data_IF_078499617437
#
_entry.id   IF_078499617437
#
_cell.length_a   1.000
_cell.length_b   1.000
_cell.length_c   1.000
_cell.angle_alpha   90.00
_cell.angle_beta   90.00
_cell.angle_gamma   90.00
#
_symmetry.space_group_name_H-M   'P 1'
#
loop_
_entity.id
_entity.type
_entity.pdbx_description
1 polymer ?
#
# COMPACT_ATOMS: atom_id res chain seq x y z
N UNK A 1 -17.78 -38.66 14.42
CA UNK A 1 -17.70 -36.79 14.39
C UNK A 1 -17.93 -36.13 13.45
N UNK A 2 -18.72 -35.10 13.11
CA UNK A 2 -18.45 -34.26 12.07
C UNK A 2 -17.49 -33.48 11.42
N UNK A 3 -17.31 -33.38 10.42
CA UNK A 3 -16.10 -32.63 9.95
C UNK A 3 -15.48 -31.35 10.95
N UNK A 4 -16.87 -30.41 11.03
CA UNK A 4 -16.72 -29.38 11.79
C UNK A 4 -16.16 -29.43 13.26
N UNK A 5 -16.71 -30.80 13.63
CA UNK A 5 -16.45 -30.77 14.93
C UNK A 5 -15.12 -30.79 14.84
N UNK A 6 -14.22 -31.87 13.97
CA UNK A 6 -12.78 -32.01 14.20
C UNK A 6 -12.23 -30.87 13.85
N UNK A 7 -12.79 -29.96 12.86
CA UNK A 7 -12.29 -28.73 12.47
C UNK A 7 -11.93 -27.52 13.92
N UNK A 8 -13.32 -27.59 14.86
CA UNK A 8 -13.40 -26.77 16.10
C UNK A 8 -12.24 -27.25 16.89
N UNK A 9 -12.12 -28.77 17.11
CA UNK A 9 -11.28 -29.18 17.87
C UNK A 9 -9.64 -28.97 17.45
N UNK A 10 -9.58 -28.74 16.63
CA UNK A 10 -8.15 -28.83 16.18
C UNK A 10 -7.96 -27.58 16.04
N UNK A 11 -8.59 -26.95 15.69
CA UNK A 11 -8.44 -25.04 16.41
C UNK A 11 -8.00 -24.74 17.41
N UNK A 12 -8.74 -25.26 18.46
CA UNK A 12 -8.29 -25.32 19.59
C UNK A 12 -7.12 -25.75 20.08
N UNK A 13 -6.77 -27.03 19.56
CA UNK A 13 -5.48 -28.02 19.69
C UNK A 13 -4.62 -27.21 19.10
N UNK A 14 -4.81 -26.43 18.30
CA UNK A 14 -3.32 -26.05 17.31
C UNK A 14 -3.05 -27.17 16.82
N UNK A 15 -3.60 -28.56 15.69
CA UNK A 15 -3.46 -29.35 15.46
C UNK A 15 -3.57 -29.65 14.01
N UNK A 16 -2.43 -28.79 12.82
CA UNK A 16 -2.96 -28.97 11.68
C UNK A 16 -2.24 -30.74 11.19
N UNK A 17 -2.13 -31.41 11.52
CA UNK A 17 -2.08 -33.07 11.10
C UNK A 17 -3.82 -33.10 11.30
N UNK A 18 -4.02 -32.88 12.50
CA UNK A 18 -5.73 -33.26 12.11
C UNK A 18 -6.83 -33.12 11.02
N UNK A 19 -6.59 -31.42 10.74
CA UNK A 19 -6.99 -30.81 9.46
C UNK A 19 -6.83 -32.04 8.23
N UNK A 20 -5.81 -31.84 8.63
CA UNK A 20 -4.84 -32.90 6.86
C UNK A 20 -5.96 -34.18 6.98
N UNK A 21 -5.55 -34.77 8.09
CA UNK A 21 -6.29 -35.95 8.10
C UNK A 21 -8.09 -36.37 7.67
N UNK A 22 -8.58 -34.98 8.27
CA UNK A 22 -10.01 -34.88 7.74
C UNK A 22 -10.36 -34.52 6.67
N UNK A 23 -9.48 -33.59 6.06
CA UNK A 23 -9.52 -32.82 4.46
C UNK A 23 -9.17 -34.44 3.49
N UNK A 24 -8.41 -35.06 3.61
CA UNK A 24 -7.95 -36.42 2.92
C UNK A 24 -9.34 -37.44 3.37
N UNK A 25 -9.58 -37.70 4.41
CA UNK A 25 -11.02 -38.49 4.64
C UNK A 25 -12.47 -38.53 4.25
N UNK A 26 -12.52 -37.29 4.16
CA UNK A 26 -13.59 -36.68 3.36
C UNK A 26 -13.71 -36.64 1.94
N UNK A 27 -12.31 -37.00 1.29
CA UNK A 27 -12.36 -36.84 0.05
C UNK A 27 -12.89 -35.32 -0.70
N UNK A 28 -12.28 -35.03 -1.88
CA UNK A 28 -12.25 -33.86 -2.21
C UNK A 28 -13.88 -34.01 -2.80
N UNK A 29 -14.61 -33.28 -2.70
CA UNK A 29 -16.13 -33.12 -2.87
C UNK A 29 -16.29 -31.76 -2.88
N UNK A 30 -18.09 -31.31 -4.04
CA UNK A 30 -18.73 -30.24 -3.67
C UNK A 30 -19.14 -29.96 -2.13
N UNK A 31 -19.93 -30.99 -1.40
CA UNK A 31 -20.44 -30.79 -0.46
C UNK A 31 -19.13 -30.27 0.69
N UNK A 32 -17.84 -30.93 0.69
CA UNK A 32 -16.23 -30.17 1.61
C UNK A 32 -16.24 -29.07 1.39
N UNK A 33 -16.18 -28.76 0.44
CA UNK A 33 -15.82 -27.74 -0.41
C UNK A 33 -16.33 -26.21 0.50
N UNK A 34 -18.08 -26.23 0.24
CA UNK A 34 -18.96 -25.88 1.04
C UNK A 34 -19.02 -25.41 2.10
N UNK A 35 -18.68 -26.62 3.00
CA UNK A 35 -18.18 -26.98 4.16
C UNK A 35 -17.10 -26.03 5.11
N UNK A 36 -16.35 -26.59 4.06
CA UNK A 36 -14.56 -25.40 3.98
C UNK A 36 -14.89 -23.97 4.42
N UNK A 37 -15.64 -23.56 3.24
CA UNK A 37 -15.97 -22.02 2.75
C UNK A 37 -17.02 -21.14 4.03
N UNK A 38 -18.14 -22.27 4.61
CA UNK A 38 -18.52 -22.11 5.54
C UNK A 38 -18.01 -21.72 7.01
N UNK A 39 -16.85 -22.87 6.91
CA UNK A 39 -15.84 -22.77 8.36
C UNK A 39 -15.07 -21.18 8.81
N UNK A 40 -14.69 -21.41 7.24
CA UNK A 40 -13.50 -20.20 7.34
C UNK A 40 -14.33 -19.01 7.59
N UNK A 41 -15.53 -18.72 6.80
CA UNK A 41 -16.36 -17.72 6.85
C UNK A 41 -16.61 -17.36 7.90
N UNK A 42 -16.98 -18.61 8.93
CA UNK A 42 -17.44 -18.01 9.83
C UNK A 42 -16.36 -17.85 10.82
N UNK A 43 -15.23 -18.34 10.61
CA UNK A 43 -14.00 -17.99 11.78
C UNK A 43 -13.48 -16.08 11.51
N UNK A 44 -13.81 -15.71 10.16
CA UNK A 44 -13.46 -14.47 9.95
C UNK A 44 -14.35 -14.00 10.18
N UNK A 45 -15.52 -13.75 10.41
CA UNK A 45 -16.72 -13.38 11.09
C UNK A 45 -16.43 -13.14 12.60
N UNK A 46 -15.47 -13.62 13.05
CA UNK A 46 -15.17 -13.92 15.02
C UNK A 46 -14.07 -13.42 14.54
N UNK A 47 -13.32 -12.95 13.85
CA UNK A 47 -11.50 -12.71 13.73
C UNK A 47 -11.02 -13.24 14.38
N UNK A 48 -11.00 -14.99 14.08
CA UNK A 48 -10.50 -15.95 14.68
C UNK A 48 -9.58 -16.34 13.39
N UNK A 49 -8.41 -15.38 12.98
CA UNK A 49 -7.57 -15.91 11.76
C UNK A 49 -6.61 -16.72 12.18
N UNK A 50 -6.25 -17.19 13.12
CA UNK A 50 -4.76 -18.49 13.63
C UNK A 50 -5.69 -19.34 13.65
N UNK A 51 -7.37 -19.87 13.79
CA UNK A 51 -8.09 -20.81 13.32
C UNK A 51 -7.93 -20.91 11.40
N UNK A 52 -7.99 -20.07 10.58
CA UNK A 52 -7.91 -19.87 9.21
C UNK A 52 -6.42 -20.24 8.62
N UNK A 53 -5.49 -19.44 9.32
CA UNK A 53 -4.42 -19.87 8.97
C UNK A 53 -3.74 -21.57 8.92
N UNK A 54 -4.09 -21.98 10.56
CA UNK A 54 -3.98 -23.36 10.58
C UNK A 54 -5.35 -24.09 9.39
N UNK A 55 -5.92 -23.94 8.94
CA UNK A 55 -6.97 -24.52 8.13
C UNK A 55 -5.98 -24.56 6.25
N UNK A 56 -5.54 -23.08 6.35
CA UNK A 56 -4.57 -23.23 4.64
C UNK A 56 -3.24 -23.65 5.41
N UNK A 57 -2.75 -24.03 6.52
CA UNK A 57 -1.76 -25.19 6.40
C UNK A 57 -2.04 -26.65 6.09
N UNK A 58 -3.25 -26.82 6.93
CA UNK A 58 -3.87 -27.93 6.82
C UNK A 58 -4.38 -28.50 5.43
N UNK A 59 -4.78 -27.51 4.00
CA UNK A 59 -4.34 -27.70 2.63
C UNK A 59 -3.15 -27.59 2.41
N UNK A 60 -2.01 -26.85 2.85
CA UNK A 60 -1.01 -26.89 2.22
C UNK A 60 -0.26 -28.87 2.50
N UNK A 61 -0.83 -28.93 3.35
CA UNK A 61 -0.33 -30.59 3.74
C UNK A 61 -0.76 -31.33 2.85
N UNK A 62 -2.57 -31.10 2.94
CA UNK A 62 -2.86 -32.38 2.18
C UNK A 62 -2.22 -32.16 0.48
N UNK A 63 -2.40 -30.72 0.17
CA UNK A 63 -1.52 -30.20 -1.68
C UNK A 63 0.10 -31.43 -1.58
N UNK A 64 0.82 -31.51 -0.50
CA UNK A 64 1.96 -32.02 -0.23
C UNK A 64 2.27 -33.66 -0.27
N UNK A 65 0.96 -33.94 0.15
CA UNK A 65 0.66 -35.63 0.50
C UNK A 65 -0.29 -36.20 -0.33
N UNK A 66 -1.30 -35.47 -1.02
CA UNK A 66 -2.25 -35.75 -2.61
C UNK A 66 -2.34 -34.72 -3.17
N UNK A 67 -1.71 -34.77 -4.14
CA UNK A 67 -1.89 -33.47 -5.15
C UNK A 67 -3.35 -33.57 -5.92
N UNK A 68 -3.82 -34.99 -5.99
CA UNK A 68 -4.66 -35.07 -7.13
C UNK A 68 -5.83 -34.63 -6.53
N UNK A 69 -6.07 -34.91 -4.86
CA UNK A 69 -7.46 -34.82 -3.63
C UNK A 69 -7.25 -32.80 -4.28
N UNK A 70 -6.34 -32.11 -3.70
CA UNK A 70 -5.99 -30.99 -4.02
C UNK A 70 -6.36 -30.33 -5.18
N UNK A 71 -5.51 -31.00 -6.25
CA UNK A 71 -6.38 -30.57 -7.61
C UNK A 71 -7.78 -30.55 -7.46
N UNK A 72 -8.52 -31.48 -6.95
CA UNK A 72 -10.12 -31.73 -6.94
C UNK A 72 -10.98 -30.60 -5.96
N UNK A 73 -10.22 -29.89 -4.65
CA UNK A 73 -10.34 -29.09 -4.29
C UNK A 73 -10.36 -27.58 -4.66
N UNK A 74 -9.14 -27.51 -5.33
CA UNK A 74 -9.11 -26.40 -5.86
C UNK A 74 -9.80 -26.32 -7.47
N UNK A 75 -10.56 -26.89 -8.22
CA UNK A 75 -11.70 -27.04 -9.51
C UNK A 75 -12.64 -26.50 -8.79
N UNK A 76 -12.91 -26.23 -7.37
CA UNK A 76 -14.36 -26.47 -6.80
C UNK A 76 -14.65 -24.59 -5.86
N UNK A 77 -14.00 -23.61 -6.53
CA UNK A 77 -14.23 -22.51 -6.34
C UNK A 77 -13.99 -22.43 -4.60
N UNK A 78 -13.17 -23.05 -3.89
CA UNK A 78 -12.36 -22.76 -2.91
C UNK A 78 -11.72 -21.66 -2.25
N UNK A 79 -11.94 -21.16 -0.91
CA UNK A 79 -11.54 -20.34 -0.23
C UNK A 79 -12.67 -18.93 -1.38
N UNK A 80 -13.77 -19.24 -1.13
CA UNK A 80 -14.59 -18.01 -1.42
C UNK A 80 -15.10 -17.28 -0.45
N UNK A 81 -14.27 -16.20 -0.01
CA UNK A 81 -14.70 -14.80 1.04
C UNK A 81 -15.40 -13.99 0.79
N UNK A 82 -16.22 -13.93 1.63
CA UNK A 82 -17.22 -12.88 1.57
C UNK A 82 -16.40 -11.55 2.01
N UNK A 83 -16.96 -10.74 1.73
CA UNK A 83 -16.61 -9.34 2.40
C UNK A 83 -16.17 -9.27 3.61
N UNK A 84 -14.78 -9.39 4.04
CA UNK A 84 -14.48 -9.23 4.91
C UNK A 84 -14.27 -7.42 5.59
N UNK A 85 -14.70 -7.04 6.89
CA UNK A 85 -14.81 -5.82 7.07
C UNK A 85 -13.45 -5.20 8.74
N UNK A 86 -12.92 -6.48 8.98
CA UNK A 86 -12.04 -6.12 10.20
C UNK A 86 -10.62 -5.16 9.09
N UNK A 87 -10.03 -4.82 9.93
CA UNK A 87 -8.77 -4.22 9.37
C UNK A 87 -7.48 -4.76 10.42
N UNK A 88 -7.75 -5.19 11.42
CA UNK A 88 -6.00 -5.24 12.22
C UNK A 88 -5.60 -6.58 11.97
N UNK A 89 -5.84 -7.27 11.60
CA UNK A 89 -5.51 -8.73 11.50
C UNK A 89 -5.09 -8.73 9.96
N UNK A 90 -5.69 -8.69 9.06
CA UNK A 90 -6.05 -8.51 7.47
C UNK A 90 -4.58 -8.90 6.95
N UNK A 91 -3.45 -8.36 7.64
CA UNK A 91 -2.10 -8.29 7.41
C UNK A 91 -1.49 -10.19 7.45
N UNK A 92 -1.84 -10.57 8.92
CA UNK A 92 -1.54 -12.18 9.24
C UNK A 92 -2.20 -12.92 8.11
N UNK A 93 -3.91 -12.25 7.32
CA UNK A 93 -4.17 -13.31 6.96
C UNK A 93 -3.49 -13.27 5.70
N UNK A 94 -3.18 -11.92 4.87
CA UNK A 94 -2.56 -12.04 4.01
C UNK A 94 -1.45 -12.38 3.18
N UNK A 95 -0.35 -12.79 4.91
CA UNK A 95 1.01 -13.36 4.61
C UNK A 95 0.68 -14.83 4.77
N UNK A 96 -0.50 -15.04 5.54
CA UNK A 96 -0.96 -16.61 5.76
C UNK A 96 -1.50 -17.23 4.66
N UNK A 97 -2.04 -16.78 3.16
CA UNK A 97 -2.69 -16.33 2.05
C UNK A 97 -1.09 -16.28 1.15
N UNK A 98 -0.17 -15.72 0.79
CA UNK A 98 0.56 -15.47 0.48
C UNK A 98 1.58 -16.88 0.45
N UNK A 99 1.95 -16.92 2.47
CA UNK A 99 2.99 -18.51 2.02
C UNK A 99 2.09 -19.41 1.54
N UNK A 100 0.77 -19.71 1.74
CA UNK A 100 0.09 -20.60 0.78
C UNK A 100 0.33 -21.10 -0.29
N UNK A 101 0.63 -19.36 -1.01
CA UNK A 101 0.11 -19.45 -2.37
C UNK A 101 1.95 -19.92 -3.23
N UNK A 102 2.67 -19.61 -2.31
CA UNK A 102 4.38 -19.78 -3.02
C UNK A 102 4.66 -21.04 -2.77
N UNK A 103 4.12 -21.68 -1.51
CA UNK A 103 4.73 -23.03 -1.42
C UNK A 103 3.70 -24.11 -2.15
N UNK A 104 2.53 -23.50 -3.07
CA UNK A 104 1.97 -24.27 -3.91
C UNK A 104 3.03 -24.72 -5.24
N UNK A 105 3.13 -26.20 -5.19
CA UNK A 105 3.55 -27.12 -6.49
C UNK A 105 3.29 -26.62 -8.06
N UNK A 106 4.34 -26.13 -8.99
CA UNK A 106 4.32 -25.93 -10.26
C UNK A 106 3.05 -27.00 -10.98
N UNK A 107 2.81 -28.11 -10.64
CA UNK A 107 2.38 -28.92 -10.89
C UNK A 107 0.45 -29.36 -10.92
N UNK A 108 0.23 -28.10 -9.83
CA UNK A 108 -1.07 -28.05 -9.45
C UNK A 108 -1.46 -27.39 -10.62
N UNK A 109 -2.57 -28.23 -11.47
CA UNK A 109 -3.55 -27.98 -12.50
C UNK A 109 -3.96 -26.46 -12.72
N UNK A 110 -4.48 -26.10 -11.86
CA UNK A 110 -5.25 -24.88 -11.23
C UNK A 110 -4.39 -23.67 -11.32
N UNK A 111 -3.13 -23.72 -10.78
CA UNK A 111 -2.55 -22.38 -10.29
C UNK A 111 -2.95 -21.30 -10.77
N UNK A 112 -2.92 -21.62 -12.03
CA UNK A 112 -3.29 -19.73 -12.77
C UNK A 112 -5.08 -19.05 -12.06
N UNK A 113 -5.69 -19.81 -11.77
CA UNK A 113 -7.20 -19.98 -12.01
C UNK A 113 -7.18 -19.31 -10.27
N UNK A 114 -6.30 -19.81 -9.49
CA UNK A 114 -5.97 -19.43 -7.77
C UNK A 114 -5.33 -18.46 -7.72
N UNK A 115 -3.98 -18.42 -8.67
CA UNK A 115 -3.40 -16.69 -8.72
C UNK A 115 -4.37 -15.65 -9.11
N UNK A 116 -5.40 -15.87 -10.66
CA UNK A 116 -6.75 -15.15 -10.55
C UNK A 116 -7.41 -14.68 -9.26
N UNK A 117 -7.59 -15.89 -8.71
CA UNK A 117 -8.74 -15.32 -7.42
C UNK A 117 -8.34 -14.56 -6.95
N UNK A 118 -6.98 -14.86 -5.97
CA UNK A 118 -6.23 -14.11 -5.32
C UNK A 118 -6.09 -12.51 -5.41
N UNK A 119 -5.53 -12.08 -6.77
CA UNK A 119 -4.93 -10.91 -7.24
C UNK A 119 -6.29 -10.00 -7.41
N UNK A 120 -7.40 -10.69 -7.88
CA UNK A 120 -9.02 -9.82 -7.51
C UNK A 120 -9.34 -9.80 -6.20
N UNK A 121 -9.48 -10.51 -5.07
CA UNK A 121 -9.52 -10.33 -3.76
C UNK A 121 -8.47 -9.31 -2.99
N UNK A 122 -6.88 -9.58 -3.32
CA UNK A 122 -6.38 -8.64 -3.00
C UNK A 122 -6.37 -7.12 -3.20
N UNK A 123 -6.18 -6.80 -4.73
CA UNK A 123 -6.30 -5.81 -5.46
C UNK A 123 -8.11 -5.20 -5.23
N UNK A 124 -8.48 -5.64 -4.58
CA UNK A 124 -10.02 -4.64 -3.99
C UNK A 124 -9.59 -4.38 -2.60
N UNK A 125 -8.77 -5.00 -1.53
CA UNK A 125 -8.35 -4.99 -0.66
C UNK A 125 -7.40 -3.24 -0.54
N UNK A 126 -6.61 -3.68 -1.70
CA UNK A 126 -5.32 -2.56 -2.14
C UNK A 126 -6.03 -1.33 -2.89
N UNK A 127 -7.52 -1.43 -3.28
CA UNK A 127 -7.51 -0.32 -3.77
C UNK A 127 -8.87 0.63 -2.68
N UNK A 128 -9.01 -0.43 -1.62
CA UNK A 128 -10.10 0.40 -0.61
C UNK A 128 -9.97 1.30 0.12
N UNK A 129 -10.28 2.86 -0.06
CA UNK A 129 -10.41 3.89 1.09
C UNK A 129 -10.32 3.68 2.17
N UNK A 130 -11.53 2.86 2.47
CA UNK A 130 -11.37 2.52 4.04
C UNK A 130 -10.91 1.54 4.86
N UNK A 131 -9.59 0.56 4.06
CA UNK A 131 -8.93 0.35 4.65
C UNK A 131 -7.75 0.95 5.38
N UNK A 132 -6.65 0.74 5.98
CA UNK A 132 -5.76 1.37 6.61
C UNK A 132 -4.80 1.03 5.54
N UNK A 133 -3.77 2.28 5.39
CA UNK A 133 -2.94 2.76 4.02
C UNK A 133 -1.93 1.66 4.16
N UNK A 134 -1.22 1.37 5.62
CA UNK A 134 -0.15 0.26 5.03
C UNK A 134 -0.43 -1.19 5.02
N UNK A 135 -1.62 -1.60 5.15
CA UNK A 135 -2.23 -2.54 4.63
C UNK A 135 -2.79 -2.75 3.01
N UNK A 136 -2.72 -1.45 2.48
CA UNK A 136 -3.05 -1.47 0.75
C UNK A 136 -1.81 -1.70 0.26
N UNK A 137 -1.20 -0.40 0.82
CA UNK A 137 0.06 -0.58 0.08
C UNK A 137 1.11 -2.12 0.15
N UNK A 138 1.01 -2.71 1.60
CA UNK A 138 1.45 -4.37 1.37
C UNK A 138 0.49 -5.04 0.28
N UNK A 139 -0.54 -5.19 0.48
CA UNK A 139 -1.60 -5.79 -0.91
C UNK A 139 -1.34 -5.96 -2.21
N UNK A 140 -0.57 -4.49 -2.55
CA UNK A 140 -0.31 -4.33 -3.67
C UNK A 140 0.77 -4.77 -3.73
N UNK A 141 2.00 -4.51 -3.45
CA UNK A 141 3.41 -5.00 -2.91
C UNK A 141 3.07 -7.05 -2.94
N UNK A 142 2.58 -7.23 -2.45
CA UNK A 142 2.26 -8.55 -2.77
C UNK A 142 1.59 -9.13 -3.59
N UNK A 143 0.60 -7.99 -4.47
CA UNK A 143 0.22 -8.36 -6.01
C UNK A 143 1.56 -7.93 -7.13
N UNK A 144 2.55 -6.89 -6.95
CA UNK A 144 3.88 -7.38 -8.03
C UNK A 144 4.59 -8.34 -7.49
N UNK A 145 4.76 -8.89 -6.47
CA UNK A 145 5.84 -10.17 -5.99
C UNK A 145 5.06 -11.40 -6.53
N UNK A 146 3.78 -11.60 -6.78
CA UNK A 146 3.39 -12.81 -7.27
C UNK A 146 3.06 -12.16 -8.83
N UNK A 147 3.04 -11.34 -9.54
CA UNK A 147 3.03 -11.28 -10.80
C UNK A 147 4.82 -11.00 -11.37
N UNK A 148 6.00 -10.95 -10.34
CA UNK A 148 6.84 -11.23 -11.19
C UNK A 148 7.63 -13.19 -11.05
N UNK A 149 6.66 -13.77 -10.05
CA UNK A 149 6.93 -14.82 -10.68
C UNK A 149 6.11 -15.38 -11.28
N UNK A 150 4.90 -15.06 -11.83
CA UNK A 150 4.09 -15.24 -12.96
C UNK A 150 4.68 -15.14 -14.29
N UNK A 151 4.45 -15.98 -15.51
CA UNK A 151 4.79 -16.23 -16.67
C UNK A 151 4.09 -15.30 -17.42
N UNK A 152 4.99 -14.93 -18.59
CA UNK A 152 4.29 -13.72 -19.47
C UNK A 152 2.76 -13.89 -20.37
N UNK A 153 3.13 -15.66 -20.39
CA UNK A 153 1.08 -16.12 -21.09
C UNK A 153 0.58 -16.34 -19.64
N UNK A 154 0.84 -16.64 -18.72
CA UNK A 154 -0.21 -16.93 -17.65
C UNK A 154 -0.79 -15.14 -17.34
N UNK A 155 -0.19 -14.01 -17.31
CA UNK A 155 -0.65 -12.64 -17.41
C UNK A 155 -1.18 -12.36 -18.28
N UNK A 156 -0.80 -12.56 -19.51
CA UNK A 156 -1.61 -12.42 -20.77
C UNK A 156 -3.42 -12.77 -20.65
N UNK A 157 -2.62 -14.32 -20.46
CA UNK A 157 -4.74 -14.89 -19.57
C UNK A 157 -5.59 -13.69 -18.76
N UNK A 158 -4.37 -13.56 -18.06
CA UNK A 158 -5.52 -12.81 -16.34
C UNK A 158 -5.97 -11.51 -17.02
N UNK A 159 -4.85 -10.55 -18.06
CA UNK A 159 -5.10 -9.38 -18.47
C UNK A 159 -6.55 -9.39 -19.82
N UNK A 160 -7.11 -10.47 -19.66
CA UNK A 160 -8.22 -10.89 -20.71
C UNK A 160 -9.53 -11.15 -19.91
N UNK A 161 -9.39 -11.35 -18.83
CA UNK A 161 -10.76 -11.41 -17.62
C UNK A 161 -11.28 -9.85 -17.83
N UNK A 162 -12.24 -10.18 -17.68
CA UNK A 162 -13.47 -9.03 -17.45
C UNK A 162 -12.89 -8.29 -16.12
N UNK A 163 -13.13 -9.25 -15.16
CA UNK A 163 -13.07 -8.43 -13.84
C UNK A 163 -11.31 -8.13 -13.36
N UNK A 164 -10.74 -8.82 -13.79
CA UNK A 164 -9.38 -8.20 -13.88
C UNK A 164 -9.01 -6.95 -14.82
N UNK A 165 -9.16 -6.81 -15.83
CA UNK A 165 -9.63 -5.09 -16.90
C UNK A 165 -10.64 -4.20 -15.70
N UNK A 166 -11.15 -4.49 -14.86
CA UNK A 166 -11.97 -3.57 -13.58
C UNK A 166 -11.14 -3.35 -12.81
N UNK A 167 -10.44 -4.73 -12.29
CA UNK A 167 -9.42 -4.16 -11.26
C UNK A 167 -8.40 -3.36 -12.02
N UNK A 168 -8.02 -3.62 -13.07
CA UNK A 168 -6.64 -2.55 -13.45
C UNK A 168 -7.02 -0.95 -13.91
N UNK A 169 -8.73 -0.59 -14.47
CA UNK A 169 -9.27 0.21 -14.04
C UNK A 169 -9.02 0.96 -12.64
N UNK A 170 -9.57 0.15 -11.96
CA UNK A 170 -9.25 0.61 -10.37
C UNK A 170 -8.05 1.27 -9.98
N UNK A 171 -7.17 0.73 -10.13
CA UNK A 171 -5.44 0.99 -9.85
C UNK A 171 -5.18 2.15 -11.02
N UNK A 172 -5.48 2.33 -12.05
CA UNK A 172 -5.32 3.36 -12.68
C UNK A 172 -5.97 4.70 -12.12
N UNK A 173 -7.13 4.32 -11.78
CA UNK A 173 -8.50 5.66 -10.64
C UNK A 173 -7.34 5.96 -9.46
N UNK A 174 -6.97 4.69 -8.94
CA UNK A 174 -6.67 4.98 -7.54
C UNK A 174 -5.02 6.02 -7.43
N UNK A 175 -4.30 5.82 -8.86
CA UNK A 175 -2.90 6.06 -8.72
C UNK A 175 -3.33 7.38 -9.23
N UNK A 176 -4.16 8.15 -9.33
CA UNK A 176 -4.60 9.45 -9.72
C UNK A 176 -4.87 10.49 -8.01
N UNK A 177 -5.45 9.56 -7.38
CA UNK A 177 -6.14 10.22 -6.30
C UNK A 177 -5.56 9.96 -4.80
N UNK A 178 -4.59 8.65 -4.46
CA UNK A 178 -4.54 8.21 -3.34
C UNK A 178 -2.97 9.05 -2.59
N UNK A 179 -2.36 10.20 -3.23
CA UNK A 179 -2.01 11.28 -2.52
C UNK A 179 -1.22 10.55 -1.79
N UNK A 180 -0.44 9.80 -2.12
CA UNK A 180 1.33 9.14 -1.37
C UNK A 180 2.17 7.95 -3.06
N UNK A 181 2.79 8.80 -3.02
CA UNK A 181 3.72 8.45 -4.12
C UNK A 181 4.26 6.98 -4.06
N UNK A 182 4.31 6.18 -3.24
CA UNK A 182 5.03 4.95 -2.73
C UNK A 182 3.57 3.74 -3.52
N UNK A 183 2.53 4.36 -3.22
CA UNK A 183 1.51 3.65 -3.72
C UNK A 183 1.22 3.97 -5.30
N UNK A 184 1.67 5.10 -5.32
CA UNK A 184 1.46 5.57 -7.45
C UNK A 184 2.51 4.39 -7.91
N UNK A 185 3.40 4.21 -7.11
CA UNK A 185 4.83 3.49 -8.15
C UNK A 185 4.25 1.63 -7.73
N UNK A 186 3.72 1.57 -7.28
CA UNK A 186 3.22 0.32 -6.63
C UNK A 186 2.31 -0.33 -7.53
N UNK A 187 1.16 0.86 -8.00
CA UNK A 187 0.18 0.53 -8.87
C UNK A 187 0.94 1.03 -10.22
N UNK A 188 1.36 1.64 -10.39
CA UNK A 188 1.78 1.75 -11.91
C UNK A 188 2.74 0.19 -12.31
N UNK A 189 3.05 -0.35 -11.08
CA UNK A 189 4.40 -1.10 -11.66
C UNK A 189 3.32 -2.46 -11.67
N UNK A 190 2.21 -3.03 -10.69
CA UNK A 190 0.70 -3.55 -11.08
C UNK A 190 0.64 -3.78 -12.37
N UNK A 191 -0.36 -2.58 -13.40
CA UNK A 191 -0.29 -1.98 -14.38
C UNK A 191 0.91 -2.81 -15.39
N UNK A 192 1.70 -1.92 -15.02
CA UNK A 192 3.30 -2.79 -16.41
C UNK A 192 3.33 -4.23 -16.01
N UNK A 193 3.26 -4.83 -15.02
CA UNK A 193 3.15 -6.22 -14.90
C UNK A 193 2.64 -6.96 -15.20
N UNK A 194 1.23 -6.47 -15.35
CA UNK A 194 -0.07 -7.20 -15.47
C UNK A 194 -0.38 -7.01 -17.38
N UNK A 195 0.31 -6.29 -17.87
CA UNK A 195 0.15 -5.87 -19.36
C UNK A 195 1.15 -5.73 -20.06
N UNK A 196 1.44 -6.67 -21.52
CA UNK A 196 2.50 -6.50 -22.31
C UNK A 196 2.67 -5.27 -22.99
N UNK A 197 3.58 -4.98 -23.24
CA UNK A 197 3.97 -3.70 -24.17
C UNK A 197 3.47 -3.65 -25.17
N UNK A 198 2.80 -4.37 -25.86
CA UNK A 198 1.79 -4.21 -27.60
C UNK A 198 0.20 -3.63 -26.83
N UNK A 199 0.14 -4.51 -25.86
CA UNK A 199 -1.72 -3.88 -25.24
C UNK A 199 -1.72 -3.25 -24.50
N UNK A 200 -0.74 -2.88 -23.63
CA UNK A 200 -0.76 -1.14 -22.80
C UNK A 200 -1.39 -0.04 -23.67
N UNK A 201 -0.76 -0.07 -25.00
CA UNK A 201 -1.38 1.04 -25.54
C UNK A 201 -2.79 1.45 -25.77
N UNK A 202 -3.36 0.27 -25.81
CA UNK A 202 -5.05 0.10 -26.39
C UNK A 202 -5.66 -0.14 -24.60
N UNK A 203 -5.47 0.02 -23.71
CA UNK A 203 -5.34 -0.61 -22.17
C UNK A 203 -5.45 0.98 -21.40
N UNK A 204 -4.01 1.50 -21.89
CA UNK A 204 -3.62 3.19 -20.90
C UNK A 204 -5.10 3.89 -21.59
N UNK A 205 -5.58 3.98 -22.97
CA UNK A 205 -6.61 4.95 -23.00
C UNK A 205 -7.71 4.33 -22.12
N UNK A 206 -8.16 3.54 -22.02
CA UNK A 206 -9.14 3.00 -20.99
C UNK A 206 -9.36 3.83 -19.52
N UNK A 207 -7.94 3.28 -19.21
CA UNK A 207 -7.35 4.02 -17.77
C UNK A 207 -7.56 5.36 -17.83
N UNK A 208 -6.95 5.76 -18.29
CA UNK A 208 -6.51 7.06 -18.57
C UNK A 208 -7.53 8.41 -18.44
N UNK A 209 -8.51 8.64 -18.76
CA UNK A 209 -9.30 9.99 -19.72
C UNK A 209 -8.55 10.96 -20.56
N UNK A 210 -7.45 11.58 -19.66
CA UNK A 210 -6.43 12.06 -20.24
C UNK A 210 -5.55 11.42 -21.07
N UNK A 211 -5.35 11.70 -22.22
CA UNK A 211 -4.55 11.38 -23.50
C UNK A 211 -3.21 11.23 -23.17
N UNK A 212 -2.63 13.00 -22.32
CA UNK A 212 -1.09 12.64 -21.91
C UNK A 212 -0.54 11.92 -21.00
N UNK A 213 -1.62 11.52 -19.96
CA UNK A 213 -1.67 10.27 -18.93
C UNK A 213 -1.31 8.88 -19.63
N UNK A 214 -2.34 8.88 -20.37
CA UNK A 214 -2.20 7.35 -21.50
C UNK A 214 -0.90 7.21 -22.06
N UNK A 215 -0.62 8.41 -22.70
CA UNK A 215 0.77 8.43 -23.71
C UNK A 215 2.03 8.60 -22.28
N UNK A 216 2.49 8.83 -21.33
CA UNK A 216 3.11 9.22 -20.49
C UNK A 216 3.25 7.81 -19.66
N UNK A 217 2.23 6.92 -19.16
CA UNK A 217 2.01 5.85 -19.08
C UNK A 217 2.56 4.58 -19.79
N UNK A 218 2.18 5.09 -21.35
CA UNK A 218 2.79 4.26 -22.62
C UNK A 218 4.44 4.41 -23.11
N UNK A 219 5.22 5.69 -22.35
CA UNK A 219 6.48 5.65 -22.46
C UNK A 219 7.35 4.65 -21.56
N UNK A 220 6.39 4.61 -20.16
CA UNK A 220 7.66 3.74 -19.17
C UNK A 220 7.77 2.28 -20.09
N UNK A 221 9.68 2.36 -19.65
CA UNK A 221 10.44 0.96 -20.24
C UNK A 221 10.13 0.00 -18.80
N UNK A 222 9.41 -1.12 -19.37
CA UNK A 222 10.07 -2.32 -18.23
C UNK A 222 11.73 -2.56 -17.55
N UNK A 223 12.53 -2.10 -18.54
CA UNK A 223 13.94 -2.18 -18.15
C UNK A 223 13.89 -1.20 -16.72
N UNK A 224 13.81 0.02 -17.24
CA UNK A 224 14.20 1.42 -16.90
C UNK A 224 12.89 2.11 -15.71
N UNK A 225 12.07 0.76 -15.07
CA UNK A 225 11.00 1.63 -14.81
C UNK A 225 10.49 2.14 -13.44
N UNK A 226 11.49 2.22 -12.74
CA UNK A 226 11.91 3.36 -11.55
C UNK A 226 12.16 4.81 -12.29
N UNK A 227 12.85 5.18 -13.27
CA UNK A 227 13.29 6.47 -13.69
C UNK A 227 11.57 7.00 -14.22
N UNK A 228 11.44 5.76 -15.42
CA UNK A 228 9.96 5.88 -16.29
C UNK A 228 8.80 6.43 -15.64
N UNK A 229 8.89 5.96 -14.44
CA UNK A 229 7.57 5.79 -14.11
C UNK A 229 7.62 7.21 -12.96
N UNK A 230 8.53 7.42 -11.98
CA UNK A 230 9.39 8.74 -11.99
C UNK A 230 8.91 10.13 -12.20
N UNK A 231 9.22 9.78 -13.46
CA UNK A 231 8.98 11.01 -14.80
C UNK A 231 7.21 11.04 -15.15
N UNK A 232 6.72 9.65 -15.50
CA UNK A 232 5.00 9.73 -15.50
C UNK A 232 4.78 10.01 -14.42
N UNK A 233 4.52 9.62 -13.12
CA UNK A 233 4.40 10.09 -12.13
C UNK A 233 4.36 11.61 -11.33
N UNK A 234 6.03 12.00 -11.84
CA UNK A 234 5.81 13.67 -11.40
C UNK A 234 5.17 14.33 -12.48
N UNK A 235 4.71 13.98 -14.03
CA UNK A 235 3.75 14.73 -15.04
C UNK A 235 2.66 14.70 -14.82
N UNK A 236 1.93 13.51 -13.90
CA UNK A 236 0.52 13.33 -13.77
C UNK A 236 0.21 14.16 -12.38
N UNK A 237 1.16 14.77 -11.17
CA UNK A 237 1.04 15.25 -10.05
C UNK A 237 1.09 16.57 -10.25
N UNK A 238 2.09 17.10 -11.53
CA UNK A 238 2.31 18.45 -11.83
C UNK A 238 0.62 18.77 -12.69
N UNK A 239 0.13 18.37 -13.39
CA UNK A 239 -1.08 18.19 -14.09
C UNK A 239 -2.39 18.56 -13.17
N UNK A 240 -2.01 18.34 -11.83
CA UNK A 240 -3.02 18.74 -10.76
C UNK A 240 -2.99 19.97 -10.16
N UNK A 241 -1.55 20.73 -10.54
CA UNK A 241 -1.36 22.11 -10.30
C UNK A 241 -1.63 22.00 -8.12
N UNK A 242 -2.25 23.11 -7.99
CA UNK A 242 -2.48 23.02 -6.34
C UNK A 242 -3.23 22.05 -6.03
N UNK A 243 -4.07 20.76 -6.82
CA UNK A 243 -4.77 20.22 -6.54
C UNK A 243 -4.23 18.77 -6.33
N UNK A 244 -3.01 19.06 -6.83
CA UNK A 244 -2.08 17.52 -6.50
C UNK A 244 -1.89 17.01 -4.87
N UNK A 245 -1.57 16.07 -5.02
CA UNK A 245 -1.82 15.12 -3.43
C UNK A 245 -0.78 14.48 -3.53
N UNK A 246 0.26 14.42 -4.20
CA UNK A 246 1.88 14.39 -3.83
C UNK A 246 3.10 15.61 -4.40
N UNK A 247 3.24 16.11 -3.86
CA UNK A 247 4.52 17.06 -4.45
C UNK A 247 5.92 16.72 -4.18
N UNK A 248 6.68 16.58 -4.95
CA UNK A 248 7.68 15.81 -5.16
C UNK A 248 8.98 16.91 -5.51
N UNK A 249 9.99 17.17 -4.80
CA UNK A 249 10.91 17.86 -4.93
C UNK A 249 12.23 17.73 -4.89
N UNK A 250 13.15 17.99 -5.89
CA UNK A 250 14.93 17.39 -5.57
C UNK A 250 14.96 18.36 -4.05
N UNK A 251 16.24 17.35 -3.60
CA UNK A 251 16.63 17.92 -1.99
C UNK A 251 17.65 17.87 -2.73
N UNK A 252 19.31 18.61 -2.29
CA UNK A 252 20.70 18.88 -2.35
C UNK A 252 21.48 18.01 -1.24
N UNK A 253 20.87 17.46 0.11
CA UNK A 253 21.07 17.06 0.64
C UNK A 253 19.94 16.52 2.10
N UNK A 254 20.47 15.36 2.85
CA UNK A 254 19.26 14.80 3.44
C UNK A 254 20.29 14.98 5.05
N UNK A 255 20.10 15.09 5.97
CA UNK A 255 20.84 14.56 7.16
C UNK A 255 19.80 13.79 8.76
N UNK A 256 20.56 12.91 9.18
CA UNK A 256 19.55 12.25 10.62
C UNK A 256 20.43 12.43 11.38
N UNK A 257 20.14 13.55 12.41
CA UNK A 257 20.81 14.18 13.26
C UNK A 257 22.01 14.96 12.37
N UNK A 258 23.34 14.45 12.94
CA UNK A 258 23.99 15.03 11.85
C UNK A 258 24.89 14.34 10.89
N UNK A 259 24.26 12.50 10.38
CA UNK A 259 24.55 11.67 9.62
C UNK A 259 24.10 12.02 8.42
N UNK A 260 24.76 12.46 7.56
CA UNK A 260 24.54 12.78 5.86
C UNK A 260 23.69 11.31 5.54
N UNK A 261 22.54 11.34 5.17
CA UNK A 261 21.85 10.29 4.11
C UNK A 261 22.33 10.58 2.33
N UNK A 262 22.05 9.37 1.93
CA UNK A 262 22.52 9.61 0.66
C UNK A 262 21.18 8.97 -0.46
N UNK A 263 21.05 9.29 -1.76
CA UNK A 263 20.00 8.76 -2.50
C UNK A 263 20.87 7.05 -3.24
N UNK A 264 19.97 6.87 -3.27
CA UNK A 264 20.10 5.32 -3.80
C UNK A 264 21.12 5.14 -5.35
N UNK A 265 22.26 4.51 -4.84
CA UNK A 265 23.46 4.15 -6.30
C UNK A 265 22.65 3.59 -7.55
N UNK A 266 22.20 4.95 -8.01
CA UNK A 266 21.43 4.16 -9.39
C UNK A 266 22.43 5.04 -10.44
N UNK A 267 22.87 5.19 -11.65
CA UNK A 267 23.07 6.04 -12.26
C UNK A 267 22.92 6.98 -13.56
N UNK A 268 21.32 6.66 -13.56
CA UNK A 268 20.27 7.22 -13.95
C UNK A 268 19.25 8.10 -13.30
N UNK A 269 19.59 7.94 -12.04
CA UNK A 269 18.83 8.77 -11.01
C UNK A 269 19.28 9.93 -10.78
N UNK A 270 19.13 11.02 -11.34
CA UNK A 270 19.55 12.47 -11.33
C UNK A 270 19.80 12.97 -10.30
N UNK A 271 18.41 13.14 -9.41
CA UNK A 271 18.35 13.87 -8.28
C UNK A 271 17.35 12.83 -7.00
N UNK A 272 17.92 13.24 -5.88
CA UNK A 272 17.33 13.05 -4.49
C UNK A 272 16.07 13.48 -4.65
N UNK A 273 14.79 12.71 -4.45
CA UNK A 273 13.61 13.27 -4.94
C UNK A 273 13.09 13.09 -3.17
N UNK A 274 12.66 14.33 -2.85
CA UNK A 274 11.66 13.99 -1.73
C UNK A 274 9.96 14.27 -1.69
N UNK A 275 9.33 12.95 -1.17
CA UNK A 275 7.49 13.03 -1.32
C UNK A 275 7.39 13.26 -0.80
N UNK A 276 6.38 14.45 -0.84
CA UNK A 276 5.26 15.14 0.15
C UNK A 276 3.95 14.64 -0.22
N UNK A 277 3.72 13.28 0.42
CA UNK A 277 2.62 13.20 0.36
C UNK A 277 1.20 13.57 1.20
N UNK A 278 -0.11 14.19 0.98
CA UNK A 278 -1.23 14.17 1.55
C UNK A 278 -1.64 13.05 1.97
N UNK A 279 -1.96 12.17 1.28
CA UNK A 279 -3.08 11.79 1.82
C UNK A 279 -2.72 10.06 2.69
N UNK A 280 -1.36 10.22 2.72
CA UNK A 280 -1.04 9.76 3.82
C UNK A 280 -0.35 11.17 5.69
N UNK A 281 -0.08 11.90 4.98
CA UNK A 281 -0.18 12.86 5.86
C UNK A 281 1.73 12.51 6.58
N UNK A 282 2.33 12.55 5.32
CA UNK A 282 3.96 12.01 5.44
C UNK A 282 4.66 12.28 4.16
N UNK A 283 5.88 12.67 4.63
CA UNK A 283 7.47 12.95 3.55
C UNK A 283 7.79 11.78 3.56
N UNK A 284 8.21 10.92 2.38
CA UNK A 284 8.92 10.25 2.13
C UNK A 284 9.97 10.37 1.43
N UNK A 285 11.38 9.40 1.34
CA UNK A 285 12.42 9.44 0.43
C UNK A 285 12.82 8.23 0.34
N UNK A 286 13.68 7.66 -0.67
CA UNK A 286 14.43 6.72 -0.98
C UNK A 286 15.57 7.03 -0.75
N UNK A 287 16.51 6.22 0.38
CA UNK A 287 17.64 6.46 0.90
C UNK A 287 18.48 5.10 0.06
N UNK A 288 19.76 5.24 0.00
CA UNK A 288 21.24 4.00 -0.10
C UNK A 288 20.44 3.00 1.15
N UNK A 289 20.37 1.95 0.63
CA UNK A 289 21.37 0.77 1.61
C UNK A 289 22.39 0.12 0.81
N UNK A 290 23.26 -0.19 1.17
CA UNK A 290 24.24 -0.62 0.55
C UNK A 290 24.36 -2.24 1.38
N UNK A 291 23.79 -2.49 1.84
CA UNK A 291 23.74 -4.25 2.67
C UNK A 291 21.92 -4.61 2.42
N UNK A 292 21.33 -3.91 1.88
CA UNK A 292 20.16 -4.04 1.32
C UNK A 292 20.77 -4.73 -0.04
N UNK A 293 19.26 -5.26 -0.40
CA UNK A 293 18.99 -5.72 -1.95
C UNK A 293 18.59 -4.67 -2.52
N UNK A 294 17.43 -3.85 -1.89
CA UNK A 294 16.49 -2.97 -2.16
C UNK A 294 16.73 -1.58 -1.99
N UNK A 295 16.19 0.01 -2.17
CA UNK A 295 16.09 0.96 -1.40
C UNK A 295 15.43 1.03 -0.61
N UNK A 296 16.06 1.76 0.69
CA UNK A 296 15.24 1.91 1.40
C UNK A 296 14.53 3.00 1.72
N UNK A 297 13.09 3.13 2.34
CA UNK A 297 12.30 4.50 2.48
C UNK A 297 12.55 4.98 3.59
N UNK A 298 12.84 6.50 4.25
CA UNK A 298 12.54 7.14 5.50
C UNK A 298 11.04 7.47 5.58
N UNK A 299 10.34 7.33 6.34
CA UNK A 299 8.47 8.14 6.74
C UNK A 299 8.87 8.90 7.50
N UNK A 300 8.94 10.18 7.15
CA UNK A 300 8.31 11.35 8.17
C UNK A 300 7.37 11.16 8.47
N UNK A 301 6.04 10.17 9.07
CA UNK A 301 4.75 10.45 9.49
C UNK A 301 4.21 11.48 10.30
N UNK A 302 3.26 12.48 10.04
CA UNK A 302 2.52 13.31 10.82
C UNK A 302 2.13 13.15 12.42
N UNK A 303 2.31 11.96 12.47
CA UNK A 303 1.54 10.76 14.00
C UNK A 303 3.23 11.55 14.45
N UNK A 304 3.93 11.13 14.39
CA UNK A 304 5.50 11.12 14.78
C UNK A 304 6.20 12.68 14.78
N UNK A 305 5.75 13.48 14.14
CA UNK A 305 6.51 14.96 14.34
C UNK A 305 6.05 15.26 15.36
N UNK A 306 6.60 15.85 16.13
CA UNK A 306 6.44 17.25 17.19
C UNK A 306 6.48 18.35 17.30
N UNK A 307 7.37 18.88 15.99
CA UNK A 307 7.47 19.90 15.15
C UNK A 307 8.42 20.20 13.93
N UNK A 308 8.18 21.14 13.02
CA UNK A 308 9.14 21.45 11.64
C UNK A 308 9.31 22.44 11.37
N UNK A 309 9.95 23.05 11.07
CA UNK A 309 10.46 24.32 10.75
C UNK A 309 11.10 24.73 9.21
N UNK A 310 10.64 25.47 8.49
CA UNK A 310 11.28 25.67 7.12
C UNK A 310 12.39 27.46 7.37
N UNK A 311 13.52 27.26 6.79
CA UNK A 311 14.54 28.52 7.02
C UNK A 311 14.97 28.88 5.74
N UNK A 312 14.93 29.42 5.41
CA UNK A 312 15.50 30.24 4.11
C UNK A 312 17.02 30.50 4.04
N UNK A 313 18.08 30.46 3.31
CA UNK A 313 19.65 30.92 3.71
C UNK A 313 20.04 30.91 2.58
N UNK A 314 20.12 32.06 1.79
CA UNK A 314 20.71 32.07 0.46
C UNK A 314 19.68 31.77 -0.45
N UNK A 315 20.71 31.08 -1.36
CA UNK A 315 19.99 30.20 -2.52
C UNK A 315 19.15 28.71 -1.96
N UNK A 316 19.11 28.78 -0.73
CA UNK A 316 18.35 27.23 -0.07
C UNK A 316 17.68 27.35 0.83
N UNK A 317 16.75 26.60 1.25
CA UNK A 317 15.64 26.23 1.54
C UNK A 317 15.89 24.90 2.87
N UNK A 318 16.13 25.27 4.35
CA UNK A 318 16.09 24.31 5.22
C UNK A 318 14.83 23.56 5.60
N UNK A 319 14.15 22.29 5.40
CA UNK A 319 13.33 21.99 6.28
C UNK A 319 13.84 20.93 7.37
N UNK A 320 13.52 21.78 8.78
CA UNK A 320 13.81 20.80 9.89
C UNK A 320 12.69 20.28 10.36
N UNK A 321 12.44 18.75 10.49
CA UNK A 321 11.33 17.77 11.33
C UNK A 321 11.84 17.42 12.66
N UNK A 322 11.72 17.54 13.32
CA UNK A 322 11.75 17.32 14.94
C UNK A 322 10.75 15.90 14.95
N UNK A 323 10.78 14.65 15.43
CA UNK A 323 10.36 13.57 15.75
C UNK A 323 10.51 13.17 16.89
N UNK A 324 8.96 12.94 17.62
CA UNK A 324 9.03 12.30 19.03
C UNK A 324 9.29 11.56 19.21
N UNK A 325 9.31 10.45 18.53
CA UNK A 325 10.15 8.81 18.24
C UNK A 325 11.52 9.05 17.15
N UNK A 326 12.91 8.08 17.69
CA UNK A 326 13.53 8.16 17.33
C UNK A 326 13.50 7.34 15.63
N UNK A 327 13.70 7.61 14.54
CA UNK A 327 13.83 6.61 13.23
C UNK A 327 15.49 6.22 13.52
N UNK A 328 15.46 4.87 12.64
CA UNK A 328 17.00 4.39 12.70
C UNK A 328 17.16 4.07 11.47
N UNK A 329 18.18 4.80 10.69
CA UNK A 329 18.89 3.96 9.31
C UNK A 329 20.19 3.73 9.27
N UNK A 330 20.46 2.16 9.10
CA UNK A 330 21.74 1.15 9.28
C UNK A 330 22.07 1.72 10.64
N UNK A 331 23.15 2.33 11.38
CA UNK A 331 23.79 2.55 12.58
C UNK A 331 22.93 3.74 13.40
N UNK A 332 22.54 4.40 12.23
CA UNK A 332 22.68 5.79 12.67
C UNK A 332 20.97 5.80 13.50
N UNK A 333 20.69 6.63 14.76
CA UNK A 333 19.35 6.62 15.37
C UNK A 333 19.12 7.97 15.77
N UNK A 334 17.95 8.45 15.27
CA UNK A 334 17.87 10.20 15.06
C UNK A 334 16.85 10.58 15.74
N UNK A 335 16.30 11.66 15.77
CA UNK A 335 14.69 12.63 15.78
C UNK A 335 14.92 13.77 15.29
N UNK A 336 16.18 14.34 14.60
CA UNK A 336 15.81 15.43 13.92
C UNK A 336 16.05 15.05 12.36
N UNK A 337 15.58 15.22 11.60
CA UNK A 337 15.56 14.94 10.08
C UNK A 337 16.12 16.61 9.17
N UNK A 338 16.65 16.56 9.07
CA UNK A 338 17.15 18.39 7.95
C UNK A 338 16.75 17.84 6.72
N UNK A 339 16.63 18.47 5.63
CA UNK A 339 16.35 18.35 4.14
C UNK A 339 16.61 19.61 4.03
N UNK A 340 17.31 19.82 2.65
CA UNK A 340 18.17 20.99 2.19
C UNK A 340 17.70 20.89 0.65
N UNK A 341 16.66 22.04 0.13
CA UNK A 341 16.10 22.37 -0.97
C UNK A 341 16.91 24.06 -1.31
N UNK A 342 17.00 23.37 -2.95
CA UNK A 342 17.22 25.27 -3.55
C UNK A 342 15.75 25.76 -3.65
N UNK A 343 16.07 27.21 -3.05
CA UNK A 343 15.13 28.21 -2.84
C UNK A 343 13.92 28.09 -3.64
N UNK A 344 13.68 28.00 -5.11
CA UNK A 344 12.95 28.25 -5.87
C UNK A 344 11.68 27.54 -5.66
N UNK A 345 11.62 26.27 -4.40
CA UNK A 345 10.69 25.24 -4.22
C UNK A 345 9.98 25.91 -3.11
N UNK A 346 8.87 25.63 -3.37
CA UNK A 346 7.78 26.18 -1.81
C UNK A 346 7.62 25.26 -1.20
N UNK A 347 8.50 24.95 -0.75
CA UNK A 347 9.11 23.21 0.81
C UNK A 347 7.67 23.93 1.70
N UNK A 348 7.80 25.18 2.64
CA UNK A 348 6.85 25.64 3.41
C UNK A 348 5.41 25.53 3.19
N UNK A 349 4.63 25.64 1.94
CA UNK A 349 4.24 24.91 1.73
C UNK A 349 3.50 23.76 1.72
N UNK A 350 3.89 23.31 1.13
CA UNK A 350 3.68 21.26 1.18
C UNK A 350 4.24 21.26 2.31
N UNK A 351 5.64 21.30 3.04
CA UNK A 351 5.23 20.72 4.67
C UNK A 351 3.75 21.33 5.42
N UNK A 352 3.25 22.17 5.42
CA UNK A 352 2.47 22.85 6.27
C UNK A 352 1.12 21.81 5.66
N UNK A 353 0.55 21.55 4.17
CA UNK A 353 0.05 21.06 3.80
C UNK A 353 -0.19 19.27 4.35
N UNK A 354 1.22 18.93 4.51
CA UNK A 354 1.85 17.54 5.03
C UNK A 354 1.30 17.11 6.65
N UNK A 355 1.62 18.40 7.08
CA UNK A 355 1.82 18.42 8.74
C UNK A 355 0.86 19.61 9.27
N UNK A 356 0.34 20.32 8.68
CA UNK A 356 -0.79 21.10 9.28
C UNK A 356 -2.24 21.09 8.92
N UNK A 357 -2.22 20.46 7.60
CA UNK A 357 -3.25 20.16 7.47
C UNK A 357 -4.77 19.35 8.28
N UNK A 358 -5.49 19.94 8.51
CA UNK A 358 -6.92 19.85 10.12
C UNK A 358 -7.75 18.99 9.25
N UNK A 359 -7.39 17.95 8.09
CA UNK A 359 -8.83 17.66 7.50
C UNK A 359 -8.24 15.89 7.26
N UNK A 360 -8.33 14.64 7.88
CA UNK A 360 -9.97 14.11 7.47
C UNK A 360 -9.83 13.32 8.92
N UNK A 361 -10.30 13.89 10.13
CA UNK A 361 -10.70 12.90 10.88
C UNK A 361 -12.09 13.67 11.53
N UNK A 362 -13.28 13.07 10.43
CA UNK A 362 -14.59 13.64 10.85
C UNK A 362 -15.78 13.34 9.55
N UNK A 363 -16.56 11.76 9.93
CA UNK A 363 -17.67 11.61 9.16
C UNK A 363 -18.58 11.11 10.48
N UNK A 364 -18.82 11.98 11.48
CA UNK A 364 -19.71 11.62 12.60
C UNK A 364 -20.92 12.54 12.47
N UNK A 365 -21.71 12.67 12.22
CA UNK A 365 -22.73 13.64 12.83
C UNK A 365 -23.40 13.66 14.16
N UNK A 366 -23.08 14.23 15.05
CA UNK A 366 -23.31 14.47 15.96
C UNK A 366 -24.35 15.84 16.36
N UNK A 367 -25.59 15.24 16.20
CA UNK A 367 -26.48 16.37 16.77
C UNK A 367 -26.89 17.16 17.82
N UNK A 368 -26.87 18.05 18.03
CA UNK A 368 -27.64 19.21 19.18
C UNK A 368 -26.56 19.78 19.94
N UNK A 369 -26.56 21.00 19.52
CA UNK A 369 -26.45 22.74 20.74
C UNK A 369 -25.57 22.72 21.65
N UNK A 370 -25.51 24.28 22.36
CA UNK A 370 -25.72 25.13 21.64
C UNK A 370 -24.95 26.72 21.60
N UNK A 371 -24.94 27.22 20.80
CA UNK A 371 -24.59 28.49 20.65
C UNK A 371 -24.18 28.98 21.62
N UNK A 372 -22.66 29.81 21.95
CA UNK A 372 -22.31 31.28 22.61
C UNK A 372 -22.03 32.01 21.57
N UNK A 373 -22.50 33.63 21.33
CA UNK A 373 -22.42 34.71 20.93
C UNK A 373 -21.58 35.63 21.60
N UNK A 374 -20.91 36.09 21.42
CA UNK A 374 -20.11 36.89 22.43
C UNK A 374 -18.77 38.02 21.04
N UNK A 375 -19.93 38.62 20.30
CA UNK A 375 -19.98 40.24 20.45
C UNK A 375 -18.34 40.89 20.26
N UNK A 376 -17.59 41.43 19.28
CA UNK A 376 -16.51 42.57 18.89
C UNK A 376 -17.06 43.96 19.64
N UNK A 377 -16.03 44.41 19.92
CA UNK A 377 -15.78 45.89 20.62
C UNK A 377 -14.52 46.13 19.70
N UNK A 378 -14.10 47.07 18.80
CA UNK A 378 -13.29 47.44 18.84
C UNK A 378 -12.27 48.48 19.42
N UNK A 379 -11.33 48.27 19.97
CA UNK A 379 -10.54 49.71 21.05
C UNK A 379 -9.42 50.47 19.99
N UNK A 380 -9.84 51.38 19.43
CA UNK A 380 -8.71 52.21 19.43
C UNK A 380 -7.89 53.05 19.88
N UNK A 381 -6.33 53.38 19.63
CA UNK A 381 -5.58 54.15 19.98
C UNK A 381 -5.50 54.87 20.84
N UNK A 382 -4.49 55.69 22.13
CA UNK A 382 -4.14 56.49 22.12
C UNK A 382 -4.23 57.27 24.18
N UNK A 383 -3.08 57.32 24.21
CA UNK A 383 -2.81 57.76 25.81
C UNK A 383 -2.66 56.70 27.01
N UNK A 384 -1.44 56.07 27.75
CA UNK A 384 -0.91 57.29 28.43
C UNK A 384 0.63 57.21 29.23
N UNK A 385 1.25 58.25 28.33
CA UNK A 385 2.48 58.72 28.80
C UNK A 385 2.82 58.50 30.57
N UNK A 386 3.36 58.41 31.49
CA UNK A 386 3.94 58.63 33.52
C UNK A 386 3.50 57.29 34.03
N UNK A 387 4.30 57.16 34.46
CA UNK A 387 4.99 56.44 35.23
C UNK A 387 6.32 56.87 35.82
N UNK A 388 6.51 58.38 36.44
CA UNK A 388 6.98 58.35 37.86
C UNK A 388 8.10 57.78 38.01
N UNK A 389 9.02 58.99 38.76
CA UNK A 389 10.06 59.37 39.58
C UNK A 389 10.96 58.41 39.74
#
# INVERSE_FOLDING_TARGET
MSFEIILEDAFISNNVGAITVALLREKASKSLVNRLNKVANKELDRSVFKSVTLLLRGIEDVCQSDEDCFNCLARQDFLKMEEYKGVKDLLSLIEAFFDFFLRLPPSVEDRGQLTSVFLLHVGVVGTDPDVTFGLRLEAIRTINSILDNTTKEERRKLSLSKEHCLLLEQFAKVILNVGDYEMQVALSEALCRMTVKRSRKELANKWFANPAFAEGFNAINDREFEIDCRTFLNDVNIYFGDERRVFSFPCISVFLNTTELFMPEDEKLEHFWVDFNLGTSCISLFVNDPEGSLWESIHLIRADVFRFSVCDCDDQTILTVHLSNPITHRMTKGKIVQIIFDSKHDILDAAQRVFESKRLLQSVPSADQPSIQHVMEPFHSDMFSSLIT
#
